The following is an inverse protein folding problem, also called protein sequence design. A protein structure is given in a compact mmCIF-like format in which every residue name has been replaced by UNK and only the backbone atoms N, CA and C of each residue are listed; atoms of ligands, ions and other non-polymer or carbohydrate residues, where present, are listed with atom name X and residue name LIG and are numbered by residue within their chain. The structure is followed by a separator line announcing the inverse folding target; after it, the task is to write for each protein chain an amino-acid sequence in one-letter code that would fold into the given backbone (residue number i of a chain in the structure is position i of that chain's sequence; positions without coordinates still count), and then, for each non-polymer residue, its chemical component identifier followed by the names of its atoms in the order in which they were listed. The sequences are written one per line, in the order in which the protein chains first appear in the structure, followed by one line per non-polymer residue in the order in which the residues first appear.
data_IF_193508124832
#
_entry.id   IF_193508124832
#
_cell.length_a   1.000
_cell.length_b   1.000
_cell.length_c   1.000
_cell.angle_alpha   90.00
_cell.angle_beta   90.00
_cell.angle_gamma   90.00
#
_symmetry.space_group_name_H-M   'P 1'
#
loop_
_entity.id
_entity.type
_entity.pdbx_description
1 polymer ?
#
# COMPACT_ATOMS: atom_id res chain seq x y z
N UNK A 1 14.02 -16.47 -55.73
CA UNK A 1 12.34 -16.55 -54.86
C UNK A 1 12.06 -17.89 -53.85
N UNK A 2 12.15 -17.78 -52.77
CA UNK A 2 11.82 -18.35 -51.78
C UNK A 2 10.61 -18.03 -51.33
N UNK A 3 9.47 -19.11 -51.11
CA UNK A 3 8.12 -18.51 -50.57
C UNK A 3 8.11 -18.83 -48.99
N UNK A 4 8.26 -17.95 -48.63
CA UNK A 4 7.94 -18.26 -46.66
C UNK A 4 6.43 -18.65 -46.62
N UNK A 5 6.30 -19.92 -45.91
CA UNK A 5 5.16 -20.37 -45.76
C UNK A 5 4.70 -19.97 -44.28
N UNK A 6 3.99 -19.22 -43.96
CA UNK A 6 3.51 -18.37 -42.54
C UNK A 6 2.01 -19.68 -42.17
N UNK A 7 2.76 -20.41 -41.13
CA UNK A 7 1.61 -21.44 -39.84
C UNK A 7 1.15 -20.25 -39.45
N UNK A 8 -0.39 -19.90 -39.60
CA UNK A 8 -1.14 -19.44 -38.65
C UNK A 8 -1.71 -20.64 -37.72
N UNK A 9 -1.36 -20.73 -36.25
CA UNK A 9 -1.70 -21.63 -34.85
C UNK A 9 -3.25 -20.48 -34.59
N UNK A 10 -4.23 -21.12 -34.80
CA UNK A 10 -5.66 -20.98 -34.56
C UNK A 10 -5.00 -21.30 -32.49
N UNK A 11 -5.36 -20.13 -32.22
CA UNK A 11 -5.94 -20.43 -30.17
C UNK A 11 -7.49 -20.59 -30.37
N UNK A 12 -7.56 -21.63 -29.67
CA UNK A 12 -8.98 -22.28 -29.47
C UNK A 12 -9.26 -21.02 -28.37
N UNK A 13 -9.86 -20.30 -27.70
CA UNK A 13 -10.42 -19.68 -26.49
C UNK A 13 -12.06 -20.42 -26.75
N UNK A 14 -11.64 -21.40 -25.17
CA UNK A 14 -13.02 -21.74 -24.74
C UNK A 14 -13.31 -20.98 -23.65
N UNK A 15 -14.78 -20.47 -23.73
CA UNK A 15 -15.59 -19.60 -23.27
C UNK A 15 -16.73 -20.63 -22.62
N UNK A 16 -16.21 -20.85 -21.77
CA UNK A 16 -17.04 -21.69 -20.41
C UNK A 16 -18.03 -20.95 -20.34
N UNK A 17 -19.30 -20.50 -20.78
CA UNK A 17 -20.57 -19.76 -20.05
C UNK A 17 -21.09 -20.69 -18.83
N UNK A 18 -20.89 -20.16 -17.67
CA UNK A 18 -21.57 -20.81 -16.33
C UNK A 18 -22.05 -19.57 -16.43
N UNK A 19 -23.75 -20.13 -16.77
CA UNK A 19 -24.98 -19.34 -16.19
C UNK A 19 -24.89 -18.73 -15.03
N UNK A 20 -24.89 -17.04 -14.73
CA UNK A 20 -25.22 -16.87 -13.84
C UNK A 20 -26.64 -17.03 -13.01
N UNK A 21 -27.07 -17.60 -12.16
CA UNK A 21 -27.68 -17.70 -10.98
C UNK A 21 -27.75 -16.37 -9.85
N UNK A 22 -28.53 -15.50 -10.10
CA UNK A 22 -28.90 -14.64 -9.32
C UNK A 22 -28.81 -15.14 -7.66
N UNK A 23 -27.87 -14.87 -6.90
CA UNK A 23 -28.22 -14.76 -5.40
C UNK A 23 -29.17 -13.76 -4.83
N UNK A 24 -30.22 -14.45 -4.51
CA UNK A 24 -31.20 -13.60 -3.41
C UNK A 24 -30.65 -13.12 -2.62
N UNK A 25 -30.94 -11.87 -2.08
CA UNK A 25 -30.14 -11.27 -0.97
C UNK A 25 -30.96 -12.31 0.20
N UNK A 26 -29.62 -12.16 1.45
CA UNK A 26 -29.92 -12.91 2.32
C UNK A 26 -30.16 -12.29 3.45
N UNK A 27 -31.94 -12.06 3.62
CA UNK A 27 -32.53 -11.34 4.86
C UNK A 27 -32.40 -12.54 6.14
N UNK A 28 -31.40 -12.41 6.92
CA UNK A 28 -31.64 -13.06 8.58
C UNK A 28 -30.68 -12.67 8.98
N UNK A 29 -30.80 -11.86 10.12
CA UNK A 29 -29.68 -11.87 11.10
C UNK A 29 -29.58 -12.76 11.86
N UNK A 30 -29.07 -13.96 11.70
CA UNK A 30 -28.88 -15.44 11.96
C UNK A 30 -28.34 -14.95 13.44
N UNK A 31 -28.71 -15.61 14.47
CA UNK A 31 -27.53 -15.19 15.63
C UNK A 31 -26.63 -16.02 15.76
N UNK A 32 -24.93 -15.44 15.98
CA UNK A 32 -24.04 -16.00 16.27
C UNK A 32 -23.82 -17.03 16.85
N UNK A 33 -23.56 -18.20 16.16
CA UNK A 33 -23.27 -19.75 16.46
C UNK A 33 -22.64 -19.84 17.32
N UNK A 34 -22.41 -20.58 18.21
CA UNK A 34 -21.37 -20.29 19.69
C UNK A 34 -20.70 -21.43 19.32
N UNK A 35 -19.55 -20.92 19.91
CA UNK A 35 -18.25 -21.99 19.47
C UNK A 35 -18.48 -23.32 20.17
N UNK A 36 -18.14 -24.43 19.42
CA UNK A 36 -18.62 -26.09 19.12
C UNK A 36 -16.53 -26.24 19.39
N UNK A 37 -15.75 -25.68 19.44
CA UNK A 37 -14.37 -26.66 18.88
C UNK A 37 -14.08 -25.87 20.67
N UNK A 38 -13.49 -27.37 20.98
CA UNK A 38 -12.99 -27.28 22.84
C UNK A 38 -11.06 -26.51 22.39
N UNK A 39 -11.88 -25.56 23.00
CA UNK A 39 -10.43 -24.01 23.23
C UNK A 39 -10.95 -22.81 22.64
N UNK A 40 -11.91 -22.50 21.48
CA UNK A 40 -12.62 -21.42 21.23
C UNK A 40 -13.19 -20.49 22.15
N UNK A 41 -13.17 -19.31 22.60
CA UNK A 41 -13.34 -18.41 22.90
C UNK A 41 -14.27 -18.25 22.39
N UNK A 42 -15.29 -17.44 23.01
CA UNK A 42 -16.64 -16.81 22.53
C UNK A 42 -15.76 -14.74 22.08
N UNK A 43 -15.40 -14.23 22.82
CA UNK A 43 -14.61 -13.35 23.11
C UNK A 43 -13.35 -13.27 23.89
N UNK A 44 -12.29 -12.70 23.09
CA UNK A 44 -10.64 -12.03 23.39
C UNK A 44 -10.76 -11.08 23.29
N UNK A 45 -10.70 -10.56 24.84
CA UNK A 45 -9.95 -9.37 25.03
C UNK A 45 -8.35 -9.20 24.56
N UNK A 46 -8.10 -8.25 24.13
CA UNK A 46 -6.76 -7.83 23.62
C UNK A 46 -6.34 -6.94 24.37
N UNK A 47 -5.09 -6.88 24.46
CA UNK A 47 -4.10 -6.13 25.72
C UNK A 47 -4.53 -4.48 24.42
N UNK A 48 -4.00 -3.43 25.29
CA UNK A 48 -3.91 -2.15 24.71
C UNK A 48 -2.46 -2.16 24.41
N UNK A 49 -2.38 -1.47 23.08
CA UNK A 49 -1.09 -1.29 21.75
C UNK A 49 -0.05 -0.51 22.85
N UNK A 50 1.24 -1.28 22.74
CA UNK A 50 2.31 -0.48 23.28
C UNK A 50 3.02 0.19 21.87
N UNK A 51 4.04 1.54 22.47
CA UNK A 51 4.42 2.77 21.55
C UNK A 51 6.28 2.44 21.81
N UNK A 52 6.59 1.53 22.08
CA UNK A 52 7.83 1.27 22.21
C UNK A 52 8.11 0.53 21.22
N UNK A 53 8.00 0.59 19.86
CA UNK A 53 8.44 -0.27 18.36
C UNK A 53 9.51 0.65 17.72
N UNK A 54 9.59 0.24 16.53
CA UNK A 54 11.09 1.01 16.22
C UNK A 54 10.49 1.80 15.48
N UNK A 55 10.87 2.98 14.48
CA UNK A 55 10.87 4.32 14.08
C UNK A 55 10.40 3.94 12.71
N UNK A 56 9.22 5.08 12.00
CA UNK A 56 8.29 5.09 10.63
C UNK A 56 10.05 3.96 9.47
N UNK A 57 11.09 5.12 9.66
CA UNK A 57 11.83 4.59 8.59
C UNK A 57 12.72 3.17 8.76
N UNK A 58 12.84 2.69 9.96
CA UNK A 58 13.10 1.38 10.01
C UNK A 58 12.14 0.64 9.80
N UNK A 59 11.07 0.43 10.11
CA UNK A 59 9.99 -0.54 9.71
C UNK A 59 10.16 -0.14 7.83
N UNK A 60 10.16 1.03 7.70
CA UNK A 60 9.95 1.17 5.53
C UNK A 60 11.23 -0.25 5.24
N UNK A 61 12.49 0.41 5.70
CA UNK A 61 13.67 0.05 5.32
C UNK A 61 14.11 -1.64 5.54
N UNK A 62 13.35 -2.19 7.02
CA UNK A 62 13.51 -3.47 6.77
C UNK A 62 12.46 -4.44 6.72
N UNK A 63 11.32 -3.76 6.35
CA UNK A 63 9.97 -4.64 5.56
C UNK A 63 10.59 -5.63 4.69
N UNK A 64 10.11 -7.10 4.50
CA UNK A 64 10.57 -7.89 3.86
C UNK A 64 9.26 -9.00 3.83
N UNK A 65 8.60 -9.40 2.76
CA UNK A 65 7.70 -10.42 2.38
C UNK A 65 8.64 -11.90 2.15
N UNK A 66 7.58 -13.02 3.54
CA UNK A 66 8.31 -14.33 3.39
C UNK A 66 6.67 -14.85 2.51
N UNK A 67 7.11 -15.96 1.61
CA UNK A 67 6.46 -17.00 1.36
C UNK A 67 5.60 -18.01 2.26
N UNK A 68 5.99 -18.21 3.38
CA UNK A 68 5.77 -18.98 4.21
C UNK A 68 6.15 -18.81 5.94
N UNK A 69 5.01 -18.10 6.38
CA UNK A 69 5.35 -17.61 7.40
C UNK A 69 5.24 -19.13 8.68
N UNK A 70 6.06 -18.77 9.77
CA UNK A 70 5.50 -19.67 11.15
C UNK A 70 5.48 -18.97 12.28
N UNK A 71 5.10 -19.75 13.28
CA UNK A 71 5.44 -19.69 14.78
C UNK A 71 4.12 -18.83 15.27
N UNK A 72 3.66 -17.89 16.56
CA UNK A 72 3.04 -17.81 17.31
C UNK A 72 3.58 -16.51 17.49
N UNK A 73 2.08 -15.66 17.13
CA UNK A 73 1.66 -14.10 17.94
C UNK A 73 1.62 -14.26 19.51
N UNK A 74 1.77 -13.86 20.17
CA UNK A 74 1.49 -13.03 21.78
C UNK A 74 0.29 -12.12 21.26
N UNK A 75 -0.19 -12.18 22.34
CA UNK A 75 -1.95 -11.42 22.40
C UNK A 75 -1.58 -9.76 22.16
N UNK A 76 -0.53 -9.22 22.57
CA UNK A 76 0.66 -7.88 22.33
C UNK A 76 0.53 -7.91 20.92
N UNK A 77 1.54 -8.42 20.26
CA UNK A 77 1.89 -8.25 19.02
C UNK A 77 0.03 -8.47 17.88
N UNK A 78 -0.34 -9.63 18.30
CA UNK A 78 -2.13 -9.51 17.32
C UNK A 78 -2.28 -7.99 17.79
N UNK A 79 -2.38 -7.68 18.90
CA UNK A 79 -3.03 -6.31 19.55
C UNK A 79 -2.54 -5.35 18.64
N UNK A 80 -1.39 -4.87 18.40
CA UNK A 80 -1.01 -4.26 17.89
C UNK A 80 -1.15 -4.22 16.33
N UNK A 81 -1.27 -5.25 16.00
CA UNK A 81 -1.13 -4.95 14.38
C UNK A 81 -2.63 -5.03 13.92
N UNK A 82 -3.35 -5.92 14.75
CA UNK A 82 -4.69 -5.09 14.51
C UNK A 82 -5.30 -3.41 14.54
N UNK A 83 -4.91 -3.18 15.68
CA UNK A 83 -5.42 -2.43 16.22
C UNK A 83 -4.93 -0.90 14.99
N UNK A 84 -2.91 -1.00 14.45
CA UNK A 84 -2.81 -0.42 13.45
C UNK A 84 -3.04 -0.22 12.37
N UNK A 85 -3.80 -1.36 11.69
CA UNK A 85 -4.87 -2.09 10.17
C UNK A 85 -6.17 -0.76 10.64
N UNK A 86 -6.74 -0.89 11.82
CA UNK A 86 -7.79 0.27 12.36
C UNK A 86 -7.36 1.74 11.77
N UNK A 87 -6.03 1.86 12.40
CA UNK A 87 -5.89 3.49 11.89
C UNK A 87 -5.71 4.02 10.41
N UNK A 88 -6.10 3.43 9.21
CA UNK A 88 -5.92 3.55 8.09
C UNK A 88 -7.34 4.17 7.92
N UNK A 89 -7.07 5.49 7.16
CA UNK A 89 -8.18 6.04 6.87
C UNK A 89 -9.35 5.53 5.89
N UNK A 90 -11.01 5.65 6.62
CA UNK A 90 -11.52 5.20 5.55
C UNK A 90 -11.89 5.97 4.23
N UNK A 91 -11.44 5.26 3.29
CA UNK A 91 -11.90 6.07 2.19
C UNK A 91 -12.85 5.75 0.56
N UNK A 92 -13.44 4.91 1.80
CA UNK A 92 -14.59 3.83 0.55
C UNK A 92 -15.83 3.29 2.12
N UNK A 93 -16.16 2.05 1.56
CA UNK A 93 -17.05 1.52 2.88
C UNK A 93 -16.11 0.69 3.85
N UNK A 94 -16.96 1.37 5.21
CA UNK A 94 -16.08 0.17 6.17
C UNK A 94 -16.38 -1.08 5.57
N UNK A 95 -15.33 -1.80 6.18
CA UNK A 95 -14.83 -3.42 5.94
C UNK A 95 -14.62 -3.71 7.34
N UNK A 96 -15.57 -5.00 7.68
CA UNK A 96 -15.19 -6.05 8.74
C UNK A 96 -14.08 -6.95 8.18
N UNK A 97 -12.84 -6.46 9.54
CA UNK A 97 -11.50 -8.00 9.75
C UNK A 97 -11.90 -8.42 10.17
N UNK A 98 -11.27 -9.50 9.81
CA UNK A 98 -11.62 -11.12 9.80
C UNK A 98 -10.26 -11.63 10.30
N UNK A 99 -10.11 -12.36 11.49
CA UNK A 99 -8.69 -13.11 12.02
C UNK A 99 -8.85 -14.02 12.17
N UNK A 100 -7.73 -15.16 11.21
CA UNK A 100 -8.13 -16.86 11.60
C UNK A 100 -6.58 -16.76 12.67
N UNK A 101 -6.89 -17.30 13.50
CA UNK A 101 -5.97 -17.95 14.51
C UNK A 101 -5.65 -19.40 14.66
N UNK A 102 -4.60 -19.97 15.08
CA UNK A 102 -4.51 -21.31 14.84
C UNK A 102 -5.52 -22.38 15.76
N UNK A 103 -6.53 -21.56 16.48
CA UNK A 103 -7.98 -21.75 17.16
C UNK A 103 -9.09 -21.63 16.69
N UNK A 104 -9.11 -20.60 15.61
CA UNK A 104 -10.40 -20.34 15.36
C UNK A 104 -10.21 -18.94 14.60
N UNK A 105 -11.82 -18.71 13.47
CA UNK A 105 -11.43 -17.03 13.22
C UNK A 105 -12.53 -16.10 13.94
N UNK A 106 -11.95 -14.97 13.95
CA UNK A 106 -12.96 -13.98 15.17
C UNK A 106 -13.59 -12.87 14.32
N UNK A 107 -13.73 -12.07 14.76
CA UNK A 107 -14.32 -10.71 13.72
C UNK A 107 -13.52 -9.37 14.77
N UNK A 108 -12.72 -8.85 14.19
CA UNK A 108 -12.06 -7.84 15.23
C UNK A 108 -13.40 -6.75 15.33
N UNK A 109 -13.25 -6.23 16.31
CA UNK A 109 -13.85 -4.94 16.95
C UNK A 109 -12.97 -3.85 17.63
N UNK A 110 -12.74 -2.71 16.47
CA UNK A 110 -11.37 -1.91 16.72
C UNK A 110 -12.18 -0.94 18.28
N UNK A 111 -13.37 -1.05 18.38
CA UNK A 111 -13.48 0.00 19.27
C UNK A 111 -13.64 -0.33 20.72
N UNK A 112 -13.20 -1.43 20.62
CA UNK A 112 -12.67 -2.25 21.84
C UNK A 112 -11.88 -3.16 22.36
N UNK A 113 -11.19 -3.47 21.18
CA UNK A 113 -9.67 -4.15 20.96
C UNK A 113 -10.22 -5.27 21.37
N UNK A 114 -11.05 -6.02 20.78
CA UNK A 114 -11.96 -7.62 21.34
C UNK A 114 -11.98 -7.96 19.98
N UNK A 115 -11.66 -9.47 19.80
CA UNK A 115 -11.92 -10.68 18.89
C UNK A 115 -13.20 -11.19 19.33
N UNK A 116 -14.26 -10.95 18.18
CA UNK A 116 -15.69 -11.95 18.56
C UNK A 116 -15.14 -13.31 18.03
N UNK A 117 -15.92 -14.29 18.48
CA UNK A 117 -15.78 -15.78 17.44
C UNK A 117 -16.74 -15.51 16.69
N UNK A 118 -16.26 -16.13 14.98
CA UNK A 118 -16.94 -15.81 13.96
C UNK A 118 -16.97 -17.51 13.33
N UNK A 119 -15.99 -18.23 13.05
CA UNK A 119 -16.12 -19.63 12.66
C UNK A 119 -15.40 -20.64 12.81
N UNK A 120 -15.36 -21.73 12.96
CA UNK A 120 -14.11 -22.75 13.38
C UNK A 120 -13.16 -22.46 12.29
N UNK A 121 -12.95 -21.71 11.38
CA UNK A 121 -12.23 -22.00 10.10
C UNK A 121 -10.71 -21.62 11.02
N UNK A 122 -9.28 -21.91 11.03
CA UNK A 122 -8.52 -21.78 11.69
C UNK A 122 -7.12 -21.35 10.45
N UNK A 123 -6.54 -20.57 10.82
CA UNK A 123 -5.31 -19.95 9.79
C UNK A 123 -4.70 -21.52 9.21
N UNK A 124 -4.54 -20.94 8.21
CA UNK A 124 -4.15 -22.51 7.34
C UNK A 124 -2.54 -22.21 7.12
N UNK A 125 -1.83 -21.29 7.85
CA UNK A 125 -0.24 -20.78 7.81
C UNK A 125 0.23 -19.90 8.73
N UNK A 126 1.20 -19.40 9.23
CA UNK A 126 1.70 -18.37 10.23
C UNK A 126 1.04 -18.24 11.32
N UNK A 127 1.00 -17.03 12.24
CA UNK A 127 0.92 -17.28 13.54
C UNK A 127 -0.76 -17.06 13.76
N UNK A 128 -1.04 -16.04 12.77
CA UNK A 128 -2.16 -15.81 12.37
C UNK A 128 -2.87 -15.01 10.68
N UNK A 129 -4.21 -14.96 10.68
CA UNK A 129 -3.89 -14.70 9.02
C UNK A 129 -5.03 -13.54 8.65
N UNK A 130 -4.80 -12.01 8.89
CA UNK A 130 -6.20 -10.73 8.86
C UNK A 130 -6.75 -11.01 6.95
N UNK A 131 -7.65 -10.35 6.92
CA UNK A 131 -8.75 -10.77 5.44
C UNK A 131 -9.68 -9.82 5.66
N UNK A 132 -10.20 -8.96 4.93
CA UNK A 132 -11.45 -8.99 4.48
C UNK A 132 -12.46 -9.56 4.13
N UNK A 133 -13.62 -8.88 4.10
CA UNK A 133 -15.14 -9.35 3.62
C UNK A 133 -15.15 -9.49 1.83
N UNK A 134 -14.58 -8.68 1.25
CA UNK A 134 -14.21 -7.95 0.14
C UNK A 134 -13.03 -7.85 -0.51
N UNK A 135 -12.85 -8.25 -1.91
CA UNK A 135 -11.65 -7.97 -2.92
C UNK A 135 -10.64 -7.22 -2.26
N UNK A 136 -9.52 -7.73 -2.96
CA UNK A 136 -8.29 -6.41 -2.70
C UNK A 136 -8.31 -5.83 -3.57
N UNK A 137 -8.64 -4.59 -2.85
CA UNK A 137 -8.01 -3.14 -3.64
C UNK A 137 -7.61 -2.22 -2.94
N UNK A 138 -7.45 -0.99 -3.41
CA UNK A 138 -7.04 0.38 -3.09
C UNK A 138 -6.99 0.46 -1.06
N UNK A 139 -8.29 0.47 -0.47
CA UNK A 139 -8.98 0.53 0.47
C UNK A 139 -8.65 -0.58 1.60
N UNK A 140 -8.06 -1.83 0.87
CA UNK A 140 -7.69 -3.35 1.64
C UNK A 140 -5.99 -2.67 1.80
N UNK A 141 -5.39 -2.71 0.91
CA UNK A 141 -3.90 -1.89 0.61
C UNK A 141 -3.82 -1.10 1.68
N UNK A 142 -4.47 0.19 1.54
CA UNK A 142 -4.55 1.08 2.98
C UNK A 142 -4.49 0.73 4.64
N UNK A 143 -5.28 -0.32 4.53
CA UNK A 143 -4.97 -1.01 5.43
C UNK A 143 -3.94 -1.89 6.23
N UNK A 144 -3.76 -2.75 5.03
CA UNK A 144 -3.15 -3.66 5.57
C UNK A 144 -1.70 -3.25 5.69
N UNK A 145 -1.32 -1.85 5.18
CA UNK A 145 0.01 -1.31 5.06
C UNK A 145 0.79 -0.98 6.59
N UNK A 146 -0.18 -0.27 7.55
CA UNK A 146 -0.03 -0.44 8.89
C UNK A 146 0.25 -1.25 9.49
N UNK A 147 -0.69 -2.70 9.37
CA UNK A 147 -0.41 -3.89 10.21
C UNK A 147 0.89 -4.24 9.71
N UNK A 148 1.31 -4.56 8.14
CA UNK A 148 2.85 -4.90 7.95
C UNK A 148 3.68 -3.98 8.77
N UNK A 149 3.33 -2.81 8.68
CA UNK A 149 4.95 -2.11 9.26
C UNK A 149 4.38 -2.43 10.91
N UNK A 150 3.15 -2.43 11.54
CA UNK A 150 3.34 -2.62 12.84
C UNK A 150 4.41 -4.20 13.15
N UNK A 151 3.46 -5.12 12.36
CA UNK A 151 4.58 -6.40 12.38
C UNK A 151 5.77 -6.48 12.60
N UNK A 152 6.47 -5.32 11.63
CA UNK A 152 8.04 -5.13 11.24
C UNK A 152 8.31 -4.68 12.96
N UNK A 153 7.64 -3.41 13.58
CA UNK A 153 8.25 -2.75 14.52
C UNK A 153 8.42 -3.80 16.28
N UNK A 154 7.30 -4.58 15.81
CA UNK A 154 6.99 -5.80 16.94
C UNK A 154 8.22 -6.73 16.98
N UNK A 155 8.17 -7.37 15.93
CA UNK A 155 9.13 -8.50 15.57
C UNK A 155 10.09 -8.83 14.80
N UNK A 156 10.37 -7.84 14.43
CA UNK A 156 11.47 -7.55 13.67
C UNK A 156 11.11 -8.31 12.14
N UNK A 157 10.04 -8.98 11.91
CA UNK A 157 10.20 -10.00 10.53
C UNK A 157 8.61 -9.60 10.65
N UNK A 158 8.30 -10.63 9.39
CA UNK A 158 6.96 -9.88 8.87
C UNK A 158 5.70 -10.39 7.76
N UNK A 159 4.83 -10.24 6.88
CA UNK A 159 3.94 -10.62 6.75
C UNK A 159 4.25 -11.67 5.11
N UNK A 160 3.97 -12.30 4.94
CA UNK A 160 4.32 -13.62 3.98
C UNK A 160 3.70 -12.80 2.38
N UNK A 161 2.38 -13.21 2.39
CA UNK A 161 2.00 -13.12 0.42
C UNK A 161 0.55 -12.78 1.12
N UNK A 162 0.17 -12.00 0.48
CA UNK A 162 -1.23 -11.95 -0.19
C UNK A 162 -1.50 -12.45 -1.10
N UNK A 163 -2.62 -13.10 -0.26
CA UNK A 163 -3.42 -14.66 -1.40
C UNK A 163 -4.64 -14.31 -1.73
N UNK A 164 -5.30 -14.43 -3.14
CA UNK A 164 -6.60 -14.06 -2.91
C UNK A 164 -7.52 -15.23 -2.78
N UNK A 165 -8.50 -15.09 -2.17
CA UNK A 165 -9.50 -16.08 -1.74
C UNK A 165 -10.92 -15.88 -2.33
N UNK A 166 -11.59 -16.64 -3.10
CA UNK A 166 -12.81 -15.75 -3.54
C UNK A 166 -13.97 -15.02 -2.90
N UNK A 167 -13.83 -14.67 -1.95
CA UNK A 167 -14.61 -13.97 -0.66
C UNK A 167 -13.85 -13.23 0.08
N UNK A 168 -12.68 -13.06 0.13
CA UNK A 168 -12.00 -12.64 0.83
C UNK A 168 -10.33 -12.45 0.79
N UNK A 169 -9.78 -11.25 0.80
CA UNK A 169 -8.29 -11.01 0.26
C UNK A 169 -7.68 -11.12 2.06
N UNK A 170 -6.53 -11.86 2.18
CA UNK A 170 -6.23 -12.76 2.70
C UNK A 170 -4.51 -11.99 2.99
N UNK A 171 -3.76 -11.78 4.49
CA UNK A 171 -2.53 -11.02 4.76
C UNK A 171 -2.12 -12.13 5.81
N UNK A 172 -0.70 -12.77 5.36
CA UNK A 172 -0.05 -14.18 6.54
C UNK A 172 1.14 -13.31 7.44
N UNK A 173 0.53 -13.35 8.63
CA UNK A 173 1.51 -12.63 9.58
C UNK A 173 2.52 -14.06 10.03
N UNK A 174 3.84 -14.13 10.41
CA UNK A 174 4.32 -15.20 11.52
C UNK A 174 5.95 -14.57 11.34
N UNK A 175 6.79 -15.66 11.96
CA UNK A 175 7.91 -15.62 11.82
C UNK A 175 8.65 -15.90 10.71
N UNK A 176 9.56 -15.36 9.68
CA UNK A 176 10.63 -16.79 9.21
C UNK A 176 12.16 -16.35 9.39
N UNK A 177 13.03 -16.65 9.37
CA UNK A 177 14.55 -16.32 9.32
C UNK A 177 15.06 -15.76 8.57
N UNK A 178 15.62 -14.04 9.20
CA UNK A 178 16.28 -13.15 8.39
C UNK A 178 16.52 -13.47 7.29
N UNK A 179 16.51 -13.17 5.98
CA UNK A 179 17.45 -13.22 5.00
C UNK A 179 18.67 -11.87 5.13
N UNK A 180 19.84 -12.12 4.96
CA UNK A 180 20.72 -10.89 5.27
C UNK A 180 20.27 -10.00 4.21
N UNK A 181 20.59 -8.44 4.94
CA UNK A 181 20.28 -7.08 3.89
C UNK A 181 21.63 -7.47 2.40
N UNK A 182 22.00 -7.76 1.36
CA UNK A 182 22.36 -8.13 0.03
C UNK A 182 23.22 -6.74 -0.34
N UNK A 183 22.47 -5.43 -0.53
CA UNK A 183 23.67 -3.70 -0.35
C UNK A 183 22.66 -2.92 -0.20
N UNK A 184 23.32 -2.22 0.27
CA UNK A 184 22.90 -0.54 0.37
C UNK A 184 22.31 -0.03 -1.00
N UNK A 185 21.70 0.86 -1.04
CA UNK A 185 21.11 2.25 -1.89
C UNK A 185 22.38 3.02 -1.81
N UNK A 186 22.61 3.11 -3.89
CA UNK A 186 23.99 3.81 -3.91
C UNK A 186 23.74 5.52 -3.29
N UNK A 187 24.30 6.02 -2.60
CA UNK A 187 24.33 7.25 -2.36
C UNK A 187 25.10 8.06 -3.56
N UNK A 188 24.28 9.46 -4.12
CA UNK A 188 24.61 10.04 -5.16
C UNK A 188 25.56 11.73 -4.79
N UNK A 189 26.45 11.53 -5.04
CA UNK A 189 27.38 12.72 -5.05
C UNK A 189 26.94 14.10 -4.91
N UNK A 190 26.26 14.67 -6.41
CA UNK A 190 25.34 15.43 -6.24
C UNK A 190 23.87 15.53 -6.50
N UNK A 191 23.17 16.47 -5.58
CA UNK A 191 21.65 16.26 -6.22
C UNK A 191 21.37 17.96 -6.28
N UNK A 192 20.36 18.13 -7.19
CA UNK A 192 20.14 19.68 -7.38
C UNK A 192 18.59 20.20 -6.58
N UNK A 193 18.67 21.36 -6.16
CA UNK A 193 18.06 21.95 -5.38
C UNK A 193 15.93 21.63 -5.37
N UNK A 194 16.48 21.83 -6.66
CA UNK A 194 14.79 21.43 -7.40
C UNK A 194 15.05 20.90 -9.49
N UNK A 195 13.81 20.54 -9.85
CA UNK A 195 13.52 20.09 -11.34
C UNK A 195 13.70 18.58 -11.17
N UNK A 196 14.46 18.60 -11.80
CA UNK A 196 15.44 17.07 -12.91
C UNK A 196 16.35 16.41 -11.75
N UNK A 197 16.02 15.27 -11.96
CA UNK A 197 17.69 14.40 -11.83
C UNK A 197 17.11 14.07 -10.49
N UNK A 198 18.69 13.81 -9.42
CA UNK A 198 18.48 12.96 -8.30
C UNK A 198 18.19 13.54 -7.21
N UNK A 199 16.56 13.12 -6.19
CA UNK A 199 16.36 13.19 -4.94
C UNK A 199 17.38 12.98 -4.24
N UNK A 200 17.47 13.70 -2.88
CA UNK A 200 18.19 13.28 -1.60
C UNK A 200 18.28 12.04 -0.81
N UNK A 201 19.11 11.35 -0.61
CA UNK A 201 19.09 10.46 0.07
C UNK A 201 17.97 10.43 1.29
N UNK A 202 17.05 9.16 1.18
CA UNK A 202 16.23 9.12 2.33
C UNK A 202 16.88 8.92 3.67
N UNK A 203 16.39 9.28 4.65
CA UNK A 203 16.15 8.57 6.05
C UNK A 203 15.97 7.64 6.08
N UNK A 204 16.75 6.37 6.65
CA UNK A 204 16.69 5.58 6.65
C UNK A 204 16.18 4.81 8.60
N UNK A 205 16.55 5.97 9.50
CA UNK A 205 16.21 6.18 10.67
C UNK A 205 15.26 7.17 10.74
N UNK A 206 14.55 7.46 12.36
CA UNK A 206 13.92 8.47 12.48
C UNK A 206 13.64 8.33 14.12
N UNK A 207 13.28 9.32 14.60
CA UNK A 207 12.91 9.31 16.37
C UNK A 207 11.60 9.06 16.61
N UNK A 208 10.79 9.28 16.12
CA UNK A 208 9.39 8.84 16.52
C UNK A 208 9.10 7.28 16.02
N UNK A 209 7.96 6.43 16.41
CA UNK A 209 8.11 5.27 16.76
C UNK A 209 7.03 4.88 15.96
N UNK A 210 6.98 3.87 15.28
CA UNK A 210 5.48 3.65 14.15
C UNK A 210 3.95 4.03 14.84
N UNK A 211 3.88 3.28 15.98
CA UNK A 211 2.71 3.00 16.78
C UNK A 211 2.45 4.70 16.91
N UNK A 212 3.12 5.77 17.87
CA UNK A 212 3.10 6.87 17.79
C UNK A 212 2.89 7.59 16.61
N UNK A 213 3.66 7.63 15.34
CA UNK A 213 2.95 7.81 14.59
C UNK A 213 1.33 7.56 13.88
N UNK A 214 1.46 6.39 14.31
CA UNK A 214 -0.13 5.61 13.74
C UNK A 214 -1.14 6.34 14.57
N UNK A 215 -1.23 6.31 15.98
CA UNK A 215 -1.69 7.30 16.87
C UNK A 215 -2.20 8.77 16.87
N UNK A 216 -1.38 9.32 15.78
CA UNK A 216 -1.53 11.18 15.77
C UNK A 216 -1.28 10.97 14.02
N UNK A 217 -2.09 10.48 12.99
CA UNK A 217 -1.76 10.62 11.67
C UNK A 217 -2.15 12.07 11.04
N UNK A 218 -1.96 12.42 10.44
CA UNK A 218 -1.89 14.05 9.92
C UNK A 218 -2.60 13.49 8.66
N UNK A 219 -4.22 12.71 8.98
CA UNK A 219 -4.80 12.76 7.52
C UNK A 219 -6.05 13.87 7.48
N UNK A 220 -5.65 14.63 6.58
CA UNK A 220 -6.24 16.15 6.49
C UNK A 220 -6.33 16.77 5.37
N UNK A 221 -7.40 17.59 4.92
CA UNK A 221 -7.67 18.13 3.59
C UNK A 221 -7.55 19.93 3.48
N UNK A 222 -6.73 19.95 4.85
CA UNK A 222 -6.63 21.32 5.23
C UNK A 222 -5.18 21.69 5.14
N UNK A 223 -4.78 22.56 4.37
CA UNK A 223 -3.03 22.80 4.29
C UNK A 223 -2.68 24.03 4.33
N UNK A 224 -1.58 24.06 4.80
CA UNK A 224 -0.80 25.66 4.56
C UNK A 224 0.12 25.77 3.34
N UNK A 225 0.19 26.56 2.24
CA UNK A 225 0.43 26.79 0.99
C UNK A 225 1.79 26.29 0.36
N UNK A 226 2.79 26.32 1.85
CA UNK A 226 4.26 26.57 2.18
C UNK A 226 4.32 25.50 0.89
N UNK A 227 5.38 25.78 0.19
CA UNK A 227 6.05 24.38 -0.57
C UNK A 227 6.81 23.43 -0.04
N UNK A 228 6.66 22.43 -0.48
CA UNK A 228 7.84 21.22 0.30
C UNK A 228 8.90 21.17 -0.31
N UNK A 229 9.91 21.11 0.81
CA UNK A 229 11.31 20.94 0.45
C UNK A 229 11.52 19.65 -0.28
N UNK A 230 12.75 19.65 -0.88
CA UNK A 230 13.29 18.45 -1.81
C UNK A 230 13.83 17.33 -1.00
N UNK A 231 14.14 17.49 0.22
CA UNK A 231 14.41 16.09 1.56
C UNK A 231 12.78 15.72 1.52
N UNK A 232 11.40 16.32 1.91
CA UNK A 232 10.52 15.83 2.30
C UNK A 232 9.62 15.65 1.00
N UNK A 233 9.70 15.53 -0.10
CA UNK A 233 9.59 15.16 -1.26
C UNK A 233 10.24 14.11 -1.18
N UNK A 234 11.10 13.70 -1.47
CA UNK A 234 12.27 12.51 -1.46
C UNK A 234 11.52 11.12 -0.25
N UNK A 235 11.91 12.01 0.40
CA UNK A 235 11.30 11.03 2.01
C UNK A 235 10.18 10.18 1.17
N UNK A 236 9.03 10.98 1.02
CA UNK A 236 7.80 10.68 0.72
C UNK A 236 7.51 9.56 -0.23
N UNK A 237 8.26 10.03 -1.38
CA UNK A 237 8.37 9.28 -2.44
C UNK A 237 8.91 8.09 -2.46
N UNK A 238 10.26 8.45 -1.51
CA UNK A 238 10.72 6.57 -1.00
C UNK A 238 9.84 5.99 -0.30
N UNK A 239 9.36 6.22 0.72
CA UNK A 239 8.18 5.78 1.64
C UNK A 239 6.63 5.61 0.93
N UNK A 240 6.72 5.42 0.01
CA UNK A 240 5.74 5.28 -0.91
C UNK A 240 6.03 4.45 -2.04
N UNK A 241 7.05 4.19 -2.42
CA UNK A 241 7.53 3.22 -3.14
C UNK A 241 8.89 3.26 -4.18
N UNK A 242 9.99 3.32 -2.90
CA UNK A 242 11.36 3.56 -3.18
C UNK A 242 12.17 2.15 -2.79
N UNK A 243 13.43 1.95 -3.14
CA UNK A 243 14.20 0.84 -3.25
C UNK A 243 14.62 0.60 -1.28
N UNK A 244 14.98 -0.53 -1.19
CA UNK A 244 15.02 -1.00 0.64
C UNK A 244 16.30 -1.87 -0.22
N UNK A 245 17.29 -2.06 0.93
CA UNK A 245 18.28 -2.90 1.44
C UNK A 245 18.18 -4.37 0.45
N UNK A 246 16.96 -4.78 0.70
CA UNK A 246 16.98 -6.18 0.30
C UNK A 246 16.85 -6.65 -1.57
N UNK A 247 16.80 -7.71 -1.75
CA UNK A 247 16.30 -8.36 -3.07
C UNK A 247 15.16 -9.63 -2.48
N UNK A 248 14.01 -9.35 -3.79
CA UNK A 248 12.98 -10.42 -3.71
C UNK A 248 13.94 -11.77 -3.82
N UNK A 249 13.28 -12.75 -3.73
CA UNK A 249 13.59 -14.63 -3.93
C UNK A 249 13.59 -14.72 -5.59
N UNK A 250 13.44 -13.76 -6.49
CA UNK A 250 13.24 -13.82 -7.81
C UNK A 250 14.86 -12.66 -8.27
N UNK A 251 15.03 -12.26 -7.35
CA UNK A 251 16.69 -11.33 -7.58
C UNK A 251 16.19 -10.11 -8.02
N UNK A 252 14.90 -9.63 -8.06
CA UNK A 252 14.04 -8.19 -8.20
C UNK A 252 14.91 -7.38 -7.16
N UNK A 253 15.26 -6.37 -7.31
CA UNK A 253 15.51 -5.06 -6.13
C UNK A 253 13.94 -4.66 -5.10
N UNK A 254 14.00 -5.08 -3.49
CA UNK A 254 13.03 -5.34 -3.15
C UNK A 254 12.30 -3.34 -2.75
N UNK A 255 11.08 -3.24 -2.40
CA UNK A 255 10.62 -2.21 -2.31
C UNK A 255 10.35 -2.06 -0.68
N UNK A 256 9.46 -0.53 -0.26
CA UNK A 256 9.52 -0.25 1.04
C UNK A 256 7.67 -1.27 0.35
N UNK A 257 7.34 -1.15 -0.32
CA UNK A 257 5.31 -2.06 -0.33
C UNK A 257 6.00 -3.65 -0.88
N UNK A 258 5.01 -4.49 -0.27
CA UNK A 258 5.06 -5.64 -1.09
C UNK A 258 4.19 -5.68 -2.04
N UNK A 259 4.62 -6.71 -3.15
CA UNK A 259 4.20 -6.63 -4.69
C UNK A 259 3.98 -8.22 -5.02
N UNK A 260 2.64 -8.50 -5.80
CA UNK A 260 2.31 -10.38 -6.14
C UNK A 260 3.16 -10.23 -7.14
N UNK A 261 4.41 -11.45 -6.24
CA UNK A 261 5.02 -12.32 -6.87
C UNK A 261 6.14 -11.04 -7.25
N UNK A 262 6.81 -10.23 -6.57
CA UNK A 262 7.66 -8.91 -6.85
C UNK A 262 7.39 -8.52 -8.18
N UNK A 263 6.09 -8.24 -8.62
CA UNK A 263 5.89 -7.41 -9.59
C UNK A 263 5.83 -6.31 -10.33
N UNK A 264 5.74 -5.54 -9.01
CA UNK A 264 5.91 -3.73 -8.85
C UNK A 264 4.86 -3.10 -9.73
N UNK A 265 3.74 -3.07 -10.11
CA UNK A 265 2.77 -2.51 -10.64
C UNK A 265 2.68 -1.25 -10.90
N UNK A 266 3.28 -0.24 -10.27
CA UNK A 266 3.51 1.15 -9.93
C UNK A 266 4.75 1.89 -10.64
N UNK A 267 5.84 0.56 -10.76
CA UNK A 267 7.47 1.29 -11.53
C UNK A 267 6.79 2.36 -12.62
N UNK A 268 7.69 3.29 -12.59
CA UNK A 268 7.15 4.53 -13.81
C UNK A 268 6.13 5.31 -14.18
N UNK A 269 5.15 4.68 -12.82
CA UNK A 269 3.59 5.19 -12.86
C UNK A 269 3.49 6.22 -11.76
N UNK A 270 4.21 6.68 -11.19
CA UNK A 270 3.81 7.34 -9.99
C UNK A 270 4.04 9.07 -10.60
N UNK A 271 3.68 10.18 -10.39
CA UNK A 271 4.00 11.93 -10.60
C UNK A 271 3.53 12.04 -9.50
N UNK A 272 4.70 13.61 -9.41
CA UNK A 272 4.70 14.50 -8.91
C UNK A 272 4.13 16.12 -9.06
N UNK A 273 3.22 16.51 -9.10
CA UNK A 273 2.79 17.93 -9.00
C UNK A 273 3.47 19.10 -7.85
N UNK A 274 4.30 19.87 -8.09
CA UNK A 274 4.31 20.93 -7.50
C UNK A 274 4.11 22.12 -8.16
N UNK A 275 4.97 23.27 -7.38
CA UNK A 275 4.77 24.87 -8.15
C UNK A 275 6.14 24.46 -9.39
N UNK A 276 6.94 23.60 -9.50
CA UNK A 276 8.51 23.54 -10.49
C UNK A 276 7.52 22.56 -11.58
N UNK A 277 6.33 22.30 -11.53
CA UNK A 277 6.26 21.47 -12.76
C UNK A 277 5.64 20.03 -12.30
N UNK A 278 5.22 19.07 -13.02
CA UNK A 278 4.70 17.93 -13.25
C UNK A 278 6.58 16.90 -13.54
N UNK A 279 6.44 16.26 -12.71
CA UNK A 279 7.49 15.00 -12.53
C UNK A 279 7.06 13.52 -12.32
N UNK A 280 8.04 12.70 -13.33
CA UNK A 280 7.25 11.33 -13.10
C UNK A 280 9.05 10.93 -12.25
N UNK A 281 8.54 9.88 -10.88
CA UNK A 281 9.10 9.82 -10.12
C UNK A 281 9.52 8.12 -11.09
N UNK A 282 10.90 7.98 -10.24
CA UNK A 282 11.84 6.98 -10.93
C UNK A 282 12.65 6.04 -9.93
N UNK A 283 12.42 5.11 -9.89
CA UNK A 283 12.68 4.07 -8.14
C UNK A 283 13.56 2.93 -8.91
N UNK A 284 13.59 2.70 -10.38
CA UNK A 284 14.45 1.95 -11.58
C UNK A 284 15.36 2.61 -12.53
N UNK A 285 16.35 2.28 -12.79
CA UNK A 285 16.80 2.83 -14.10
C UNK A 285 17.17 1.56 -15.02
N UNK A 286 17.20 1.78 -16.38
CA UNK A 286 15.78 1.89 -16.86
C UNK A 286 14.03 1.04 -15.91
N UNK A 287 13.14 1.53 -16.10
CA UNK A 287 12.42 1.72 -15.50
C UNK A 287 12.08 -0.21 -15.87
N UNK A 288 12.21 -0.63 -16.84
CA UNK A 288 12.08 -2.34 -17.24
C UNK A 288 12.65 -2.87 -16.39
N UNK A 289 14.03 -2.74 -15.98
CA UNK A 289 14.87 -3.53 -15.12
C UNK A 289 14.48 -3.84 -13.54
N UNK A 290 13.76 -4.46 -13.37
CA UNK A 290 13.49 -4.70 -12.13
C UNK A 290 14.34 -5.27 -11.00
N UNK A 291 15.95 -4.95 -11.25
CA UNK A 291 16.88 -5.26 -10.38
C UNK A 291 17.51 -4.30 -9.87
N UNK A 292 17.55 -3.28 -11.08
CA UNK A 292 18.21 -1.62 -10.53
C UNK A 292 17.50 -1.17 -9.71
N UNK A 293 18.35 -0.07 -9.24
CA UNK A 293 17.74 0.62 -8.55
C UNK A 293 17.94 2.85 -8.66
N UNK A 294 16.82 3.43 -8.26
CA UNK A 294 17.13 4.86 -8.88
C UNK A 294 16.19 5.25 -7.78
N UNK A 295 16.41 6.72 -7.83
CA UNK A 295 15.98 8.00 -7.03
C UNK A 295 15.58 9.28 -7.41
N UNK A 296 14.74 9.34 -8.72
CA UNK A 296 14.94 10.35 -8.95
C UNK A 296 13.84 10.83 -9.81
N UNK A 297 13.55 12.48 -10.05
CA UNK A 297 12.55 12.54 -10.96
C UNK A 297 12.54 13.29 -12.49
N UNK A 298 11.70 12.32 -13.51
CA UNK A 298 11.98 12.75 -14.64
C UNK A 298 11.03 14.32 -14.64
N UNK A 299 11.09 15.37 -15.60
CA UNK A 299 10.29 16.27 -15.83
C UNK A 299 9.38 16.07 -16.94
N UNK A 300 8.44 15.92 -16.64
CA UNK A 300 7.27 15.97 -17.52
C UNK A 300 6.68 17.38 -18.23
N UNK A 301 6.76 18.23 -17.65
CA UNK A 301 5.95 19.64 -17.18
C UNK A 301 6.72 20.55 -16.80
N UNK A 302 7.19 21.79 -17.17
CA UNK A 302 8.09 23.12 -16.23
C UNK A 302 6.87 23.93 -15.98
N UNK A 303 5.37 24.15 -16.18
CA UNK A 303 4.48 24.65 -15.82
C UNK A 303 4.07 24.29 -14.32
N UNK A 304 3.45 25.06 -13.85
CA UNK A 304 2.88 24.86 -12.41
C UNK A 304 1.04 24.71 -12.74
N UNK A 305 0.57 23.00 -12.38
CA UNK A 305 -0.44 22.84 -12.91
C UNK A 305 -1.51 22.62 -11.85
N UNK A 306 -1.03 23.34 -10.73
CA UNK A 306 -1.39 22.96 -9.53
C UNK A 306 -3.18 23.04 -9.69
N UNK A 307 -3.44 24.33 -10.21
CA UNK A 307 -4.33 24.85 -10.47
C UNK A 307 -5.77 24.24 -11.28
N UNK A 308 -4.88 23.73 -12.33
CA UNK A 308 -5.89 22.75 -13.43
C UNK A 308 -6.24 21.91 -12.82
N UNK A 309 -4.97 20.93 -11.89
CA UNK A 309 -5.51 19.72 -11.76
C UNK A 309 -6.61 19.56 -10.43
N UNK A 310 -6.65 20.76 -9.63
CA UNK A 310 -7.63 21.18 -9.10
C UNK A 310 -9.00 21.25 -9.56
N UNK A 311 -9.13 22.21 -10.56
CA UNK A 311 -10.05 21.99 -11.57
C UNK A 311 -10.51 20.63 -12.42
N UNK A 312 -9.64 20.17 -12.30
CA UNK A 312 -10.11 18.95 -13.02
C UNK A 312 -10.47 17.58 -12.28
N UNK A 313 -10.78 17.66 -10.75
CA UNK A 313 -10.70 16.50 -9.53
C UNK A 313 -11.56 17.00 -8.71
N UNK A 314 -13.31 17.04 -9.04
CA UNK A 314 -13.99 17.77 -7.82
C UNK A 314 -13.45 16.82 -6.48
N UNK A 315 -13.56 18.13 -5.57
CA UNK A 315 -13.42 17.57 -4.29
C UNK A 315 -11.93 17.62 -3.81
N UNK A 316 -11.13 17.71 -4.98
CA UNK A 316 -10.01 17.86 -4.73
C UNK A 316 -9.14 19.12 -3.41
N UNK A 317 -8.19 18.50 -2.56
CA UNK A 317 -7.91 19.74 -1.34
C UNK A 317 -6.82 20.45 -2.06
N UNK A 318 -6.78 21.45 -1.56
CA UNK A 318 -5.96 22.82 -2.32
C UNK A 318 -4.53 22.76 -1.50
N UNK A 319 -3.62 21.63 -2.04
CA UNK A 319 -2.10 21.79 -1.60
C UNK A 319 -1.04 22.08 -2.21
N UNK A 320 -0.12 22.04 -1.63
CA UNK A 320 1.02 23.06 -2.25
C UNK A 320 1.78 21.84 -2.97
N UNK A 321 1.94 20.76 -3.11
CA UNK A 321 2.01 19.02 -3.36
C UNK A 321 1.36 18.31 -4.02
N UNK A 322 1.46 17.47 -5.10
CA UNK A 322 -0.04 16.37 -4.84
C UNK A 322 1.37 15.12 -5.71
N UNK A 323 0.91 13.91 -5.54
CA UNK A 323 1.14 12.78 -5.79
C UNK A 323 -0.02 11.89 -6.75
N UNK A 324 -0.05 11.88 -7.90
CA UNK A 324 -0.86 10.95 -8.82
C UNK A 324 -0.26 9.42 -8.83
N UNK A 325 -1.35 8.60 -8.05
CA UNK A 325 -0.74 7.16 -8.50
C UNK A 325 -1.43 6.67 -9.80
N UNK A 326 -0.49 6.18 -10.81
CA UNK A 326 -1.10 5.72 -11.57
C UNK A 326 -1.18 3.89 -12.05
N UNK A 327 -1.63 3.33 -12.82
CA UNK A 327 -1.39 2.04 -12.88
C UNK A 327 -1.40 1.91 -14.90
N UNK A 328 -0.41 1.45 -15.13
CA UNK A 328 -0.54 0.99 -16.64
C UNK A 328 -1.90 0.86 -17.08
N UNK A 329 -2.83 0.70 -18.39
CA UNK A 329 -4.09 0.55 -18.82
C UNK A 329 -4.07 -0.70 -18.84
N UNK A 330 -2.64 -1.71 -18.94
CA UNK A 330 -3.30 -2.99 -19.19
C UNK A 330 -3.39 -3.78 -17.46
N UNK A 331 -3.03 -3.15 -16.29
CA UNK A 331 -2.64 -3.71 -15.32
C UNK A 331 -4.30 -2.67 -13.96
N UNK A 332 -4.98 -2.36 -15.17
CA UNK A 332 -5.59 -0.96 -14.19
C UNK A 332 -7.21 -1.82 -13.34
N UNK A 333 -7.29 -3.31 -14.05
CA UNK A 333 -8.59 -4.38 -13.53
C UNK A 333 -7.64 -5.28 -12.67
N UNK A 334 -6.53 -5.49 -12.54
CA UNK A 334 -5.87 -6.66 -11.40
C UNK A 334 -5.88 -5.91 -9.92
N UNK A 335 -7.19 -6.23 -9.47
CA UNK A 335 -7.31 -6.63 -7.75
C UNK A 335 -5.84 -6.24 -7.00
N UNK A 336 -4.49 -6.92 -7.64
CA UNK A 336 -3.49 -6.85 -6.60
C UNK A 336 -2.61 -5.99 -6.99
N UNK A 337 -2.84 -4.64 -8.45
CA UNK A 337 -2.16 -3.48 -9.09
C UNK A 337 -3.13 -2.65 -7.86
N UNK A 338 -4.07 -2.77 -7.16
CA UNK A 338 -4.98 -2.02 -7.10
C UNK A 338 -4.48 -1.85 -5.29
N UNK A 339 -4.55 -2.89 -4.80
CA UNK A 339 -4.01 -3.39 -3.66
C UNK A 339 -2.96 -2.70 -3.51
N UNK A 340 -1.92 -2.52 -4.18
CA UNK A 340 -0.49 -2.13 -4.35
C UNK A 340 -0.27 -0.82 -4.19
N UNK A 341 -1.55 0.05 -5.13
CA UNK A 341 -1.49 1.61 -5.25
C UNK A 341 -1.70 1.40 -3.59
N UNK A 342 -3.04 1.53 -2.91
CA UNK A 342 -2.99 1.46 -0.99
C UNK A 342 -2.07 1.31 -0.29
N UNK A 343 -1.23 0.52 -0.89
CA UNK A 343 -0.13 -0.25 0.11
C UNK A 343 0.87 1.86 0.27
N UNK A 344 0.94 1.85 -1.26
CA UNK A 344 1.99 3.29 -1.96
C UNK A 344 1.29 4.57 -0.99
N UNK A 345 -0.35 4.39 -0.35
CA UNK A 345 -0.54 5.13 -0.56
C UNK A 345 -0.69 5.68 1.17
N UNK A 346 -1.11 4.38 1.94
CA UNK A 346 -0.32 4.10 3.27
C UNK A 346 0.67 4.69 3.52
N UNK A 347 1.93 4.14 2.93
CA UNK A 347 3.02 4.36 3.25
C UNK A 347 3.41 5.61 3.23
N UNK A 348 2.93 6.85 2.02
CA UNK A 348 2.78 8.30 2.19
C UNK A 348 2.35 9.04 3.15
N UNK A 349 1.02 8.35 3.89
CA UNK A 349 0.56 8.68 5.10
C UNK A 349 1.26 8.92 6.09
N UNK A 350 1.64 7.58 6.43
CA UNK A 350 2.68 6.88 7.46
C UNK A 350 3.82 8.13 7.89
N UNK A 351 4.32 7.77 6.66
CA UNK A 351 5.95 8.87 6.10
C UNK A 351 5.66 10.17 6.24
N UNK A 352 4.44 10.72 6.09
CA UNK A 352 4.24 12.20 5.34
C UNK A 352 3.76 12.63 7.11
N UNK A 353 3.30 12.40 7.71
CA UNK A 353 2.46 11.91 9.15
C UNK A 353 4.11 12.36 10.38
N UNK A 354 5.05 11.42 10.40
CA UNK A 354 6.34 11.42 11.00
C UNK A 354 6.77 12.52 10.55
N UNK A 355 7.24 13.40 9.69
CA UNK A 355 8.04 14.79 9.25
C UNK A 355 6.71 15.58 9.07
N UNK A 356 6.04 16.08 9.71
CA UNK A 356 4.77 17.16 10.09
C UNK A 356 4.17 17.37 8.97
N UNK A 357 4.27 16.45 7.77
CA UNK A 357 3.24 16.82 6.77
C UNK A 357 2.20 15.94 6.82
N UNK A 358 1.06 16.35 5.65
CA UNK A 358 -0.37 15.70 5.94
C UNK A 358 -0.85 15.19 4.50
N UNK A 359 -1.36 14.18 4.77
CA UNK A 359 -1.65 13.82 3.30
C UNK A 359 -3.71 13.53 3.24
N UNK A 360 -3.88 13.79 2.26
CA UNK A 360 -5.13 13.31 1.92
C UNK A 360 -6.07 12.93 0.29
N UNK A 361 -6.50 11.85 0.59
CA UNK A 361 -6.48 10.78 -1.22
C UNK A 361 -8.01 11.42 -1.50
N UNK A 362 -7.73 11.47 -2.99
CA UNK A 362 -9.13 11.17 -3.74
C UNK A 362 -9.02 10.09 -4.27
N UNK A 363 -9.74 9.30 -4.18
CA UNK A 363 -10.05 7.84 -5.12
C UNK A 363 -11.00 7.54 -5.74
N UNK A 364 -11.45 6.76 -6.43
CA UNK A 364 -12.46 6.64 -6.92
C UNK A 364 -12.59 7.74 -7.85
N UNK A 365 -11.81 7.57 -8.90
CA UNK A 365 -11.75 9.17 -9.92
C UNK A 365 -12.78 8.23 -11.26
N UNK A 366 -13.82 9.33 -11.33
CA UNK A 366 -14.80 9.11 -12.78
C UNK A 366 -13.46 8.75 -13.84
N UNK A 367 -13.96 7.93 -15.17
CA UNK A 367 -13.53 8.19 -16.01
C UNK A 367 -13.22 9.84 -16.98
N UNK A 368 -14.21 10.67 -16.73
CA UNK A 368 -13.51 11.82 -17.13
C UNK A 368 -12.67 12.65 -16.13
N UNK A 369 -12.79 12.08 -14.89
CA UNK A 369 -11.67 12.80 -13.97
C UNK A 369 -10.36 12.37 -14.34
N UNK A 370 -9.90 11.07 -14.72
CA UNK A 370 -8.58 10.93 -15.20
C UNK A 370 -8.54 10.73 -16.66
N UNK A 371 -8.98 11.33 -17.37
CA UNK A 371 -8.93 11.90 -18.58
C UNK A 371 -8.08 13.45 -18.52
N UNK A 372 -8.95 14.09 -17.48
CA UNK A 372 -9.41 15.30 -17.14
C UNK A 372 -7.44 15.76 -16.40
N UNK A 373 -7.04 15.14 -15.39
CA UNK A 373 -5.48 14.66 -14.93
C UNK A 373 -4.71 14.49 -15.82
N UNK A 374 -5.03 13.65 -16.60
CA UNK A 374 -4.10 13.08 -18.02
C UNK A 374 -3.83 14.67 -18.95
N UNK A 375 -4.63 15.19 -19.03
CA UNK A 375 -4.63 16.11 -19.79
C UNK A 375 -4.34 17.59 -19.51
N UNK A 376 -4.47 17.77 -18.03
CA UNK A 376 -3.72 18.72 -17.13
C UNK A 376 -2.18 18.89 -16.91
N UNK A 377 -1.60 17.51 -16.91
CA UNK A 377 -0.61 17.37 -16.37
C UNK A 377 0.18 16.46 -17.41
N UNK A 378 0.15 16.38 -18.60
CA UNK A 378 0.40 15.73 -19.49
C UNK A 378 1.22 14.34 -19.56
N UNK A 379 0.77 13.33 -18.21
CA UNK A 379 0.78 12.16 -18.17
C UNK A 379 -0.03 11.29 -19.40
N UNK A 380 1.11 10.16 -20.02
CA UNK A 380 0.76 9.58 -20.70
C UNK A 380 -0.91 8.66 -20.89
N UNK A 381 -1.65 8.77 -21.77
CA UNK A 381 -3.35 8.06 -21.74
C UNK A 381 -3.22 6.61 -21.49
N UNK A 382 -1.63 6.23 -21.54
CA UNK A 382 -1.56 4.19 -21.24
C UNK A 382 -1.39 4.36 -19.68
N UNK A 383 -1.02 5.79 -18.82
CA UNK A 383 -1.24 5.53 -17.36
C UNK A 383 -2.26 6.07 -16.78
N UNK A 384 -3.10 5.03 -16.09
CA UNK A 384 -4.56 5.49 -15.72
C UNK A 384 -4.59 6.04 -14.38
N UNK A 385 -4.81 7.62 -13.86
CA UNK A 385 -4.61 7.65 -12.46
C UNK A 385 -6.04 6.90 -12.07
N UNK A 386 -5.48 6.39 -10.81
CA UNK A 386 -6.31 5.62 -9.72
C UNK A 386 -6.42 6.96 -8.11
N UNK A 387 -5.60 7.16 -7.63
CA UNK A 387 -5.58 8.44 -7.03
C UNK A 387 -5.00 9.44 -7.29
N UNK A 388 -5.47 10.36 -6.16
CA UNK A 388 -5.14 11.76 -6.20
C UNK A 388 -4.08 11.90 -4.68
N UNK A 389 -3.11 11.99 -4.13
CA UNK A 389 -2.55 12.17 -2.60
C UNK A 389 -2.42 13.46 -2.45
N UNK A 390 -3.20 14.36 -2.07
CA UNK A 390 -3.22 15.69 -1.77
C UNK A 390 -1.74 16.24 -0.52
N UNK A 391 -0.68 16.75 -0.49
CA UNK A 391 0.48 16.84 0.42
C UNK A 391 1.05 17.95 0.86
N UNK A 392 1.26 18.44 2.01
CA UNK A 392 1.16 19.60 2.69
C UNK A 392 1.67 20.14 4.11
N UNK A 393 1.71 20.58 4.68
CA UNK A 393 2.09 20.60 6.13
C UNK A 393 0.22 21.18 6.52
N UNK A 394 -0.18 20.41 7.87
CA UNK A 394 -1.42 21.34 7.83
C UNK A 394 -1.55 22.06 8.43
N UNK A 395 -2.65 22.62 7.97
CA UNK A 395 -3.32 24.14 8.48
C UNK A 395 -3.71 23.62 10.04
N UNK A 396 -3.27 24.16 11.29
CA UNK A 396 -3.70 24.76 12.48
C UNK A 396 -4.78 25.72 12.66
#
# INVERSE_FOLDING_TARGET
MKKTLLVLVPVIVVILLSGCLTPSAPSSTEPAATPSTPGAESKISLPEPIFTGKSVEICLNSRYSYHNPTGTASDQQLSNVLWAAGKAPITGAFRNMYVATPTATYLYDPSHNTLNWYSNDVADRGAFVMSYERELDFDAGLSYMPAILASVSLWGSTESSVSNCPMRSKLYFGVQDVRGLTSEVAAHSSVPESGDGWLPDPKTTGDDTLEAVLANLKYTSNFNQTNLTRQQISQVLWAGYGCTPHYSSNGRAGLTVPSAIARYFLTGTIYLVNENGVYRYHNRNPDTDLTTRDHRLERISPADVRGNLQSAVSGLSQAPCYVILCLDSFYVRLEYAQLEAGFVAGNMLIQASAIDLGCYFKTKLTAGEQQAIQNATGIPSSHIPQAVISLGKPQI
#
